data_IF_656020293086
#
_entry.id   IF_656020293086
#
_cell.length_a   1.000
_cell.length_b   1.000
_cell.length_c   1.000
_cell.angle_alpha   90.00
_cell.angle_beta   90.00
_cell.angle_gamma   90.00
#
_symmetry.space_group_name_H-M   'P 1'
#
loop_
_entity.id
_entity.type
_entity.pdbx_description
1 polymer ?
#
# COMPACT_ATOMS: atom_id res chain seq x y z
N UNK A 1 -7.24 10.50 -10.09
CA UNK A 1 -6.04 10.21 -11.23
C UNK A 1 -5.49 8.72 -10.12
N UNK A 2 -5.66 7.70 -10.46
CA UNK A 2 -5.53 6.30 -9.93
C UNK A 2 -4.03 6.23 -9.95
N UNK A 3 -3.20 5.48 -9.14
CA UNK A 3 -1.57 5.20 -8.75
C UNK A 3 -1.62 4.09 -9.64
N UNK A 4 -2.58 3.16 -10.05
CA UNK A 4 -2.30 2.06 -11.22
C UNK A 4 -2.03 2.73 -12.37
N UNK A 5 -3.13 3.47 -12.92
CA UNK A 5 -2.76 3.85 -14.17
C UNK A 5 -1.60 4.88 -14.69
N UNK A 6 -1.49 5.49 -13.85
CA UNK A 6 0.33 6.17 -14.24
C UNK A 6 1.64 5.89 -13.39
N UNK A 7 1.11 5.18 -11.95
CA UNK A 7 2.95 4.81 -11.44
C UNK A 7 2.77 2.91 -11.08
N UNK A 8 1.72 2.59 -11.42
CA UNK A 8 1.67 1.05 -11.76
C UNK A 8 3.07 0.32 -11.85
N UNK A 9 3.50 0.58 -13.23
CA UNK A 9 4.42 0.02 -14.10
C UNK A 9 5.84 0.43 -13.76
N UNK A 10 5.66 1.65 -13.17
CA UNK A 10 7.16 1.89 -12.20
C UNK A 10 7.15 1.51 -11.36
N UNK A 11 6.43 1.16 -10.54
CA UNK A 11 6.58 0.87 -8.83
C UNK A 11 6.57 -0.70 -9.16
N UNK A 12 5.95 -1.57 -9.95
CA UNK A 12 6.41 -2.56 -10.08
C UNK A 12 8.30 -2.80 -11.14
N UNK A 13 8.36 -1.81 -11.69
CA UNK A 13 9.51 -1.97 -12.27
C UNK A 13 10.78 -1.81 -11.06
N UNK A 14 10.47 -1.01 -9.81
CA UNK A 14 11.09 -0.48 -8.94
C UNK A 14 11.29 -2.10 -7.86
N UNK A 15 10.38 -2.88 -8.30
CA UNK A 15 10.08 -4.21 -7.29
C UNK A 15 9.13 -3.79 -6.54
N UNK A 16 8.39 -2.84 -6.23
CA UNK A 16 7.14 -2.78 -5.31
C UNK A 16 6.52 -3.93 -5.05
N UNK A 17 5.84 -4.48 -4.14
CA UNK A 17 4.82 -5.61 -4.35
C UNK A 17 3.71 -5.09 -3.63
N UNK A 18 2.31 -5.88 -4.48
CA UNK A 18 1.13 -5.87 -3.79
C UNK A 18 0.89 -5.53 -2.41
N UNK A 19 1.83 -6.11 -1.34
CA UNK A 19 1.87 -5.94 -0.19
C UNK A 19 2.24 -4.69 0.44
N UNK A 20 3.58 -4.52 -0.01
CA UNK A 20 4.44 -2.79 0.42
C UNK A 20 3.24 -2.07 -0.14
N UNK A 21 2.21 -2.05 -1.64
CA UNK A 21 1.90 -0.93 -1.77
C UNK A 21 0.33 -1.00 -1.07
N UNK A 22 -0.79 -2.10 -0.82
CA UNK A 22 -2.07 -2.24 -0.85
C UNK A 22 -2.60 -3.27 0.03
N UNK A 23 -1.41 -4.07 0.82
CA UNK A 23 -1.82 -4.44 2.14
C UNK A 23 -2.83 -3.72 3.14
N UNK A 24 -3.41 -4.61 3.44
CA UNK A 24 -4.04 -4.31 5.01
C UNK A 24 -4.23 -5.54 6.02
N UNK A 25 -4.49 -5.58 7.56
CA UNK A 25 -4.81 -6.26 8.75
C UNK A 25 -6.08 -7.03 8.23
N UNK A 26 -5.70 -8.76 7.79
CA UNK A 26 -6.75 -9.37 7.61
C UNK A 26 -7.74 -9.31 8.45
N UNK A 27 -8.01 -8.87 9.87
CA UNK A 27 -9.16 -8.87 10.57
C UNK A 27 -9.62 -7.46 11.25
N UNK A 28 -8.70 -6.66 10.77
CA UNK A 28 -8.71 -5.37 11.13
C UNK A 28 -8.88 -3.95 10.50
N UNK A 29 -8.26 -4.42 8.86
CA UNK A 29 -8.34 -3.42 8.12
C UNK A 29 -7.08 -2.35 8.55
N UNK A 30 -7.39 -1.61 7.96
CA UNK A 30 -6.83 -0.15 8.10
C UNK A 30 -6.25 0.26 9.83
N UNK A 31 -6.79 -0.45 11.02
CA UNK A 31 -6.19 0.18 12.14
C UNK A 31 -5.47 -0.29 12.88
N UNK A 32 -4.65 -1.01 12.02
CA UNK A 32 -3.61 -1.75 12.50
C UNK A 32 -2.21 -1.08 11.18
N UNK A 33 -1.58 -0.28 11.10
CA UNK A 33 -1.09 0.51 10.16
C UNK A 33 0.09 0.10 10.09
N UNK A 34 0.67 -0.64 10.89
CA UNK A 34 1.81 -1.21 11.34
C UNK A 34 1.97 -2.92 10.15
N UNK A 35 0.97 -3.09 9.56
CA UNK A 35 0.52 -4.07 8.46
C UNK A 35 0.55 -3.81 7.54
N UNK A 36 -0.27 -2.00 6.83
CA UNK A 36 -0.88 -1.56 5.90
C UNK A 36 0.43 -1.25 4.96
N UNK A 37 -0.36 -1.38 3.32
CA UNK A 37 0.54 -1.10 2.85
C UNK A 37 0.58 0.63 2.50
N UNK A 38 1.45 1.19 2.08
CA UNK A 38 1.81 2.68 1.87
C UNK A 38 1.00 3.33 1.43
N UNK A 39 -0.19 2.99 0.30
CA UNK A 39 -1.32 3.75 -0.27
C UNK A 39 -2.65 3.28 0.54
N UNK A 40 -2.16 2.20 1.33
CA UNK A 40 -4.04 2.16 2.47
C UNK A 40 -4.00 3.30 3.70
N UNK A 41 -2.40 3.71 3.99
CA UNK A 41 -2.12 4.82 4.96
C UNK A 41 -2.45 6.06 4.89
N UNK A 42 -1.57 6.67 3.27
CA UNK A 42 -1.55 8.33 3.56
C UNK A 42 -3.12 9.02 3.28
N UNK A 43 -4.35 8.15 2.89
CA UNK A 43 -5.28 8.90 2.51
C UNK A 43 -4.94 9.86 1.49
N UNK A 44 -4.06 9.68 1.05
CA UNK A 44 -3.69 11.21 -0.18
C UNK A 44 -3.27 11.18 -1.66
N UNK A 45 -3.42 11.25 -2.39
CA UNK A 45 -2.57 10.84 -3.67
C UNK A 45 -1.82 10.87 -4.13
N UNK A 46 -0.95 9.56 -4.30
CA UNK A 46 0.43 9.59 -4.54
C UNK A 46 1.05 10.35 -6.11
N UNK A 47 1.98 10.78 -6.13
CA UNK A 47 2.79 11.63 -7.37
C UNK A 47 3.78 11.16 -7.87
N UNK A 48 4.42 10.28 -7.11
CA UNK A 48 5.49 9.68 -7.45
C UNK A 48 5.79 8.42 -7.06
N UNK A 49 6.71 7.05 -7.28
CA UNK A 49 7.16 6.19 -6.69
C UNK A 49 8.17 6.39 -6.89
N UNK A 50 9.49 6.44 -5.25
CA UNK A 50 10.59 5.75 -5.94
C UNK A 50 10.92 4.33 -5.13
N UNK A 51 12.03 3.95 -5.33
CA UNK A 51 12.94 2.47 -5.05
C UNK A 51 12.36 2.74 -3.27
N UNK A 52 12.30 3.59 -2.72
CA UNK A 52 11.97 3.15 -0.88
C UNK A 52 10.85 4.12 -0.60
N UNK A 53 10.04 4.70 -1.49
CA UNK A 53 9.21 5.50 -0.73
C UNK A 53 8.34 5.76 -2.25
N UNK A 54 6.89 6.25 -1.77
CA UNK A 54 5.75 6.55 -2.42
C UNK A 54 6.00 8.08 -2.15
N UNK A 55 5.50 8.77 -2.77
CA UNK A 55 5.64 10.13 -2.82
C UNK A 55 3.96 10.92 -2.97
N UNK A 56 3.69 11.61 -1.75
CA UNK A 56 2.43 12.26 -1.74
C UNK A 56 2.28 14.33 -1.98
N UNK A 57 1.29 14.69 -1.88
CA UNK A 57 1.68 16.06 -1.99
C UNK A 57 1.99 16.51 -0.66
N UNK A 58 1.78 16.07 0.38
CA UNK A 58 2.20 16.84 2.07
C UNK A 58 3.24 15.80 2.16
N UNK A 59 3.39 15.10 1.77
CA UNK A 59 4.92 13.86 2.78
C UNK A 59 5.23 12.64 1.43
N UNK A 60 5.83 11.86 2.54
CA UNK A 60 6.28 10.67 1.90
C UNK A 60 5.76 9.44 2.92
N UNK A 61 5.43 8.24 2.44
CA UNK A 61 5.71 7.06 3.03
C UNK A 61 6.71 5.76 2.60
N UNK A 62 7.30 5.65 3.43
CA UNK A 62 8.57 4.74 3.24
C UNK A 62 7.66 3.30 2.80
N UNK A 63 8.94 2.35 2.25
CA UNK A 63 8.44 0.86 1.48
C UNK A 63 8.48 0.15 2.83
N UNK A 64 9.34 0.18 3.51
CA UNK A 64 9.53 -0.38 4.81
C UNK A 64 9.77 0.02 5.95
N UNK A 65 9.58 -0.18 7.05
CA UNK A 65 9.82 0.08 8.51
C UNK A 65 10.58 -1.11 9.44
N UNK A 66 11.44 -0.67 10.30
CA UNK A 66 11.65 -1.78 11.47
C UNK A 66 11.00 -2.52 11.82
N UNK A 67 10.87 -4.14 11.98
CA UNK A 67 9.99 -4.87 11.91
C UNK A 67 8.69 -4.89 11.43
N UNK A 68 8.53 -4.25 10.35
CA UNK A 68 7.33 -4.62 9.38
C UNK A 68 7.22 -5.41 9.15
N UNK A 69 5.76 -6.54 8.97
CA UNK A 69 5.22 -7.59 8.74
C UNK A 69 4.00 -7.12 7.66
N UNK A 70 3.92 -7.37 6.58
CA UNK A 70 2.82 -7.20 5.65
C UNK A 70 1.22 -7.53 5.73
N UNK A 71 0.55 -7.63 5.73
CA UNK A 71 -0.75 -8.06 5.99
C UNK A 71 -1.27 -8.86 4.38
N UNK A 72 -2.44 -8.85 4.17
CA UNK A 72 -3.32 -9.40 2.69
C UNK A 72 -3.72 -8.46 1.88
N UNK A 73 -3.21 -8.35 0.51
CA UNK A 73 -4.01 -6.95 -0.26
C UNK A 73 -5.03 -6.88 -0.26
N UNK A 74 -5.92 -6.06 -0.56
CA UNK A 74 -6.77 -5.12 -0.13
C UNK A 74 -8.00 -6.25 -1.08
N UNK A 75 -7.96 -6.53 -2.42
CA UNK A 75 -8.25 -7.23 -2.93
C UNK A 75 -8.94 -8.89 -2.39
N UNK A 76 -7.98 -9.13 -1.64
CA UNK A 76 -7.97 -10.27 -0.57
C UNK A 76 -8.88 -10.23 0.05
N UNK A 77 -8.89 -9.27 1.11
CA UNK A 77 -9.21 -8.47 1.87
C UNK A 77 -10.71 -8.34 1.48
N UNK A 78 -10.86 -7.80 0.39
CA UNK A 78 -12.68 -7.65 -0.03
C UNK A 78 -13.20 -9.25 -0.29
N UNK A 79 -12.72 -10.09 -0.70
CA UNK A 79 -12.66 -11.37 -1.02
C UNK A 79 -13.33 -12.01 0.78
N UNK A 80 -12.56 -11.73 1.48
CA UNK A 80 -12.81 -12.47 2.74
C UNK A 80 -14.33 -11.78 3.09
N UNK A 81 -13.97 -10.21 3.21
CA UNK A 81 -15.33 -9.86 3.57
C UNK A 81 -16.95 -9.60 2.99
N UNK A 82 -16.59 -9.92 1.40
CA UNK A 82 -18.29 -10.19 0.56
C UNK A 82 -17.90 -11.84 1.23
N UNK A 83 -17.74 -12.60 1.56
CA UNK A 83 -17.70 -14.07 1.73
C UNK A 83 -18.82 -14.31 3.04
N UNK A 84 -18.53 -12.71 3.95
CA UNK A 84 -19.03 -12.89 5.30
C UNK A 84 -20.50 -12.48 5.75
#
# INVERSE_FOLDING_TARGET
MDFCDHLGAEAHGLGWTAAELFALHPEHGTLRVEVCGVLMVSGSKAVAVEPTRVVFAGGSGYRTKPGQVWGIPVWEYARKVVGR
#
